data_IF_680733412898
#
_entry.id   IF_680733412898
#
_cell.length_a   1.000
_cell.length_b   1.000
_cell.length_c   1.000
_cell.angle_alpha   90.00
_cell.angle_beta   90.00
_cell.angle_gamma   90.00
#
_symmetry.space_group_name_H-M   'P 1'
#
loop_
_entity.id
_entity.type
_entity.pdbx_description
1 polymer ?
#
# COMPACT_ATOMS: atom_id res chain seq x y z
N UNK A 1 5.19 5.92 -11.07
CA UNK A 1 5.11 5.35 -10.46
C UNK A 1 5.36 5.66 -9.25
N UNK A 2 5.73 5.55 -7.63
CA UNK A 2 6.36 5.83 -6.64
C UNK A 2 6.31 4.72 -5.69
N UNK A 3 7.39 4.22 -5.39
CA UNK A 3 8.08 2.67 -4.66
C UNK A 3 8.38 3.42 -3.43
N UNK A 4 7.48 2.44 -2.46
CA UNK A 4 7.73 2.75 -0.54
C UNK A 4 8.30 0.75 -0.27
N UNK A 5 9.68 0.66 0.03
CA UNK A 5 9.69 0.02 0.52
C UNK A 5 10.04 0.08 2.39
N UNK A 6 9.69 -0.71 2.65
CA UNK A 6 9.38 -1.21 4.31
C UNK A 6 10.05 -2.50 4.95
N UNK A 7 11.21 -2.17 5.60
CA UNK A 7 12.08 -3.25 6.31
C UNK A 7 11.74 -3.12 8.00
N UNK A 8 11.84 -4.00 8.70
CA UNK A 8 11.48 -4.10 9.86
C UNK A 8 12.89 -3.52 10.36
N UNK A 9 14.16 -4.33 10.36
CA UNK A 9 15.58 -3.93 10.93
C UNK A 9 16.29 -4.02 9.23
N UNK A 10 17.17 -2.90 8.98
CA UNK A 10 17.79 -3.01 8.06
C UNK A 10 18.97 -3.75 8.08
N UNK A 11 19.92 -4.09 9.12
CA UNK A 11 20.76 -4.89 9.10
C UNK A 11 20.50 -6.16 8.70
N UNK A 12 19.58 -6.87 8.61
CA UNK A 12 18.64 -8.10 8.70
C UNK A 12 17.80 -8.64 7.29
N UNK A 13 18.10 -7.11 6.44
CA UNK A 13 17.07 -7.05 5.42
C UNK A 13 18.12 -8.26 4.25
N UNK A 14 16.85 -8.86 4.04
CA UNK A 14 17.47 -9.89 2.61
C UNK A 14 16.58 -9.70 1.77
N UNK A 15 16.94 -9.59 0.65
CA UNK A 15 16.36 -9.50 -0.64
C UNK A 15 15.11 -10.39 -1.29
N UNK A 16 13.77 -9.83 -0.80
CA UNK A 16 13.24 -11.43 -0.74
C UNK A 16 12.51 -11.09 -2.52
N UNK A 17 12.38 -12.51 -3.31
CA UNK A 17 11.90 -12.59 -4.39
C UNK A 17 10.95 -11.15 -4.35
N UNK A 18 10.36 -10.82 -5.66
CA UNK A 18 9.45 -9.83 -5.92
C UNK A 18 8.64 -9.83 -7.43
N UNK A 19 7.48 -9.21 -7.22
CA UNK A 19 6.87 -9.10 -8.72
C UNK A 19 7.90 -8.32 -10.11
N UNK A 20 8.22 -8.83 -11.02
CA UNK A 20 8.68 -7.95 -11.96
C UNK A 20 8.12 -7.20 -12.85
N UNK A 21 8.20 -5.85 -12.47
CA UNK A 21 7.53 -4.92 -13.01
C UNK A 21 7.74 -4.17 -14.44
N UNK A 22 7.23 -4.42 -15.32
CA UNK A 22 7.37 -3.99 -16.89
C UNK A 22 7.57 -2.65 -16.58
N UNK A 23 8.27 -1.41 -17.25
CA UNK A 23 8.10 -0.31 -17.33
C UNK A 23 9.59 0.54 -17.10
N UNK A 24 9.57 2.24 -17.07
CA UNK A 24 10.42 2.62 -16.98
C UNK A 24 10.63 3.21 -15.40
N UNK A 25 10.47 2.13 -14.75
CA UNK A 25 11.10 2.12 -13.64
C UNK A 25 11.94 2.68 -12.90
N UNK A 26 13.38 2.89 -13.71
CA UNK A 26 14.69 3.41 -13.58
C UNK A 26 14.95 4.64 -13.46
N UNK A 27 13.94 5.25 -13.64
CA UNK A 27 13.70 7.22 -13.76
C UNK A 27 13.65 7.01 -12.43
N UNK A 28 14.80 7.78 -11.51
CA UNK A 28 14.96 8.18 -10.28
C UNK A 28 13.94 9.67 -10.34
N UNK A 29 12.67 9.81 -9.36
CA UNK A 29 12.10 10.75 -9.13
C UNK A 29 12.98 11.98 -9.37
N UNK A 30 12.22 13.26 -9.42
CA UNK A 30 12.93 14.62 -8.77
C UNK A 30 12.90 14.77 -7.54
N UNK A 31 13.52 15.43 -7.10
CA UNK A 31 13.64 15.01 -5.33
C UNK A 31 13.91 17.30 -4.95
N UNK A 32 13.07 17.33 -4.21
CA UNK A 32 13.12 18.46 -3.22
C UNK A 32 13.53 18.42 -1.70
N UNK A 33 14.21 18.92 -1.62
CA UNK A 33 14.15 19.02 0.14
C UNK A 33 14.36 20.14 0.98
N UNK A 34 13.29 20.36 2.01
CA UNK A 34 13.65 22.01 2.15
C UNK A 34 13.99 21.64 3.72
N UNK A 35 14.88 22.25 4.78
CA UNK A 35 15.60 22.23 5.69
C UNK A 35 14.61 23.37 6.89
N UNK A 36 13.63 22.94 7.89
CA UNK A 36 12.93 23.64 8.65
C UNK A 36 13.24 23.35 10.13
N UNK A 37 13.41 24.04 10.66
CA UNK A 37 13.58 24.08 12.31
C UNK A 37 14.22 22.45 12.59
N UNK A 38 15.20 21.90 12.15
CA UNK A 38 15.94 20.55 11.96
C UNK A 38 15.30 19.62 11.83
N UNK A 39 14.22 19.46 10.73
CA UNK A 39 13.68 18.40 10.78
C UNK A 39 13.22 18.92 8.73
N UNK A 40 13.91 17.75 8.09
CA UNK A 40 13.52 17.97 6.54
C UNK A 40 12.67 16.92 5.92
N UNK A 41 11.64 18.33 5.15
CA UNK A 41 10.61 17.76 4.14
C UNK A 41 11.16 17.51 3.21
N UNK A 42 11.11 16.20 2.64
CA UNK A 42 11.22 15.96 0.85
C UNK A 42 9.76 15.52 0.19
N UNK A 43 9.81 16.34 -1.11
CA UNK A 43 8.77 16.06 -2.10
C UNK A 43 9.91 15.06 -3.01
N UNK A 44 9.26 14.13 -3.37
CA UNK A 44 9.21 12.96 -4.44
C UNK A 44 8.21 13.24 -6.04
N UNK A 45 8.59 13.67 -6.46
CA UNK A 45 7.87 13.83 -7.96
C UNK A 45 8.34 12.84 -9.25
N UNK A 46 7.26 12.23 -9.77
CA UNK A 46 7.68 10.79 -10.64
C UNK A 46 6.14 11.51 -11.70
N UNK A 47 6.32 11.95 -12.94
CA UNK A 47 5.37 12.66 -13.56
C UNK A 47 4.27 13.41 -12.46
N UNK A 48 2.92 13.24 -12.67
CA UNK A 48 2.03 13.65 -12.40
C UNK A 48 1.51 13.16 -10.50
N UNK A 49 2.43 12.20 -10.40
CA UNK A 49 2.39 11.79 -9.05
C UNK A 49 3.57 12.38 -7.93
N UNK A 50 3.33 12.69 -6.80
CA UNK A 50 3.97 13.20 -6.01
C UNK A 50 3.74 12.78 -4.72
N UNK A 51 4.86 12.69 -4.16
CA UNK A 51 5.00 12.47 -2.62
C UNK A 51 5.80 13.13 -1.50
N UNK A 52 5.51 13.34 -0.40
CA UNK A 52 5.45 14.65 0.87
C UNK A 52 5.22 13.84 1.84
N UNK A 53 6.74 13.53 2.39
CA UNK A 53 7.35 12.76 3.69
C UNK A 53 8.36 13.65 4.89
N UNK A 54 8.09 14.34 5.67
CA UNK A 54 9.23 14.68 6.85
C UNK A 54 9.85 12.94 7.21
N UNK A 55 11.55 13.59 7.38
CA UNK A 55 12.14 12.88 7.98
C UNK A 55 11.84 12.34 9.58
N UNK A 56 12.14 11.13 9.45
CA UNK A 56 11.93 10.72 10.75
C UNK A 56 10.20 10.55 11.39
N UNK A 57 9.49 11.10 10.50
CA UNK A 57 7.82 10.80 10.60
C UNK A 57 7.32 9.55 9.79
N UNK A 58 6.60 8.56 9.76
CA UNK A 58 5.79 8.15 9.03
C UNK A 58 4.90 8.87 8.45
N UNK A 59 4.55 9.35 8.88
CA UNK A 59 3.62 10.33 7.64
C UNK A 59 3.97 10.49 6.81
N UNK A 60 3.05 9.98 5.03
CA UNK A 60 3.63 10.51 3.64
C UNK A 60 1.88 10.92 3.33
N UNK A 61 2.04 11.82 2.76
CA UNK A 61 0.95 12.53 1.59
C UNK A 61 1.36 12.41 -0.19
N UNK A 62 0.11 11.46 -0.54
CA UNK A 62 0.29 11.59 -1.65
C UNK A 62 -0.55 12.50 -2.28
N UNK A 63 0.07 12.49 -3.25
CA UNK A 63 -1.08 13.63 -4.43
C UNK A 63 -1.08 13.60 -6.55
N UNK A 64 -1.91 13.17 -6.95
CA UNK A 64 -2.10 13.56 -8.44
C UNK A 64 -2.52 14.52 -8.80
N UNK A 65 -1.73 15.40 -9.73
CA UNK A 65 -2.19 16.50 -10.32
C UNK A 65 -2.24 17.56 -9.56
N UNK A 66 -1.73 17.48 -8.40
CA UNK A 66 -1.56 18.68 -7.26
C UNK A 66 -2.84 18.50 -5.86
N UNK A 67 -3.88 17.39 -6.29
CA UNK A 67 -4.53 17.01 -5.44
C UNK A 67 -4.31 16.02 -4.69
N UNK A 68 -4.84 16.05 -3.17
CA UNK A 68 -4.25 15.00 -2.53
C UNK A 68 -5.03 13.34 -2.70
N UNK A 69 -4.56 12.72 -3.03
CA UNK A 69 -5.01 11.29 -3.34
C UNK A 69 -5.65 10.26 -1.99
N UNK A 70 -4.25 10.11 -1.19
CA UNK A 70 -4.55 9.74 0.09
C UNK A 70 -3.15 10.44 0.81
N UNK A 71 -3.11 9.38 2.44
CA UNK A 71 -2.39 9.48 3.12
C UNK A 71 -2.07 8.42 4.33
N UNK A 72 -0.38 8.17 4.49
CA UNK A 72 -0.52 7.21 5.80
C UNK A 72 -0.11 8.27 7.01
N UNK A 73 -1.17 7.73 7.98
CA UNK A 73 -1.30 8.92 9.33
C UNK A 73 0.00 8.18 10.05
N UNK A 74 0.40 8.95 11.16
CA UNK A 74 1.32 8.36 12.33
C UNK A 74 1.40 7.20 13.00
N UNK A 75 0.21 6.51 13.08
CA UNK A 75 -0.20 5.23 13.95
C UNK A 75 -0.86 3.76 13.15
N UNK A 76 -0.85 4.23 11.45
CA UNK A 76 -1.13 3.39 10.61
C UNK A 76 -0.31 2.37 10.29
N UNK A 77 0.86 2.39 10.58
CA UNK A 77 2.58 2.30 9.89
C UNK A 77 3.07 1.35 10.97
N UNK A 78 3.34 0.40 11.03
CA UNK A 78 4.01 -0.48 12.38
C UNK A 78 4.12 -1.95 11.84
N UNK A 79 4.63 -2.72 12.78
CA UNK A 79 5.12 -3.67 13.04
C UNK A 79 4.12 -4.36 14.11
N UNK A 80 3.60 -5.76 13.91
CA UNK A 80 2.93 -6.32 14.77
C UNK A 80 3.54 -8.03 14.52
N UNK A 81 3.93 -7.89 16.03
CA UNK A 81 3.94 -9.32 16.66
C UNK A 81 3.10 -10.22 17.04
N UNK A 82 2.94 -11.20 16.15
CA UNK A 82 1.86 -12.47 16.26
C UNK A 82 2.59 -13.42 17.68
N UNK A 83 1.32 -13.72 18.38
CA UNK A 83 1.87 -14.42 19.74
C UNK A 83 2.35 -16.05 19.05
N UNK A 84 2.31 -16.52 17.92
CA UNK A 84 2.97 -17.48 17.29
C UNK A 84 4.27 -17.42 16.31
N UNK A 85 4.85 -16.59 16.67
CA UNK A 85 5.92 -16.10 16.51
C UNK A 85 6.33 -15.55 15.01
N UNK A 86 5.01 -15.31 14.26
CA UNK A 86 4.64 -14.64 12.77
C UNK A 86 5.15 -12.51 13.43
N UNK A 87 5.78 -12.25 12.07
CA UNK A 87 5.94 -10.85 11.69
C UNK A 87 5.12 -10.36 10.85
N UNK A 88 4.27 -9.49 11.41
CA UNK A 88 3.62 -8.55 9.93
C UNK A 88 4.17 -7.18 10.01
N UNK A 89 4.19 -6.62 8.78
CA UNK A 89 4.33 -5.18 8.23
C UNK A 89 3.04 -4.87 8.46
N UNK A 90 2.44 -3.64 8.43
CA UNK A 90 1.40 -2.70 8.58
C UNK A 90 1.09 -1.38 8.20
N UNK A 91 0.64 -1.54 7.18
CA UNK A 91 0.58 0.12 6.45
C UNK A 91 -0.44 0.45 6.03
N UNK A 92 -1.67 1.16 7.03
CA UNK A 92 -2.99 1.92 6.59
C UNK A 92 -2.69 3.46 5.58
N UNK A 93 -3.49 3.38 4.39
CA UNK A 93 -4.06 4.13 3.09
C UNK A 93 -5.22 4.96 3.87
N UNK A 94 -5.06 5.80 3.94
CA UNK A 94 -6.89 6.78 4.08
C UNK A 94 -7.56 6.53 3.40
N UNK A 95 -8.70 6.24 3.31
CA UNK A 95 -9.92 6.02 2.44
C UNK A 95 -10.65 7.16 2.99
N UNK A 96 -11.15 7.97 1.51
CA UNK A 96 -11.91 9.07 1.78
C UNK A 96 -13.53 8.54 1.52
N UNK A 97 -14.37 9.73 2.29
CA UNK A 97 -15.65 8.94 2.26
C UNK A 97 -16.28 9.18 1.23
N UNK A 98 -17.17 8.08 0.59
CA UNK A 98 -17.39 7.70 -0.35
C UNK A 98 -16.66 7.14 -1.47
N UNK A 99 -15.20 7.01 -1.16
CA UNK A 99 -14.34 6.49 -2.10
C UNK A 99 -14.36 4.87 -2.30
N UNK A 100 -14.81 4.65 -3.25
CA UNK A 100 -14.79 3.11 -3.68
C UNK A 100 -13.45 2.48 -4.17
N UNK A 101 -12.87 0.86 -3.27
CA UNK A 101 -12.22 -0.19 -3.97
C UNK A 101 -12.48 -0.73 -4.33
N UNK A 102 -11.90 -1.56 -5.46
CA UNK A 102 -11.98 -2.18 -6.59
C UNK A 102 -10.72 -3.49 -6.90
N UNK A 103 -10.37 -4.19 -7.34
CA UNK A 103 -9.77 -5.25 -7.39
C UNK A 103 -9.27 -6.07 -6.62
N UNK A 104 -8.03 -5.91 -6.46
CA UNK A 104 -7.10 -7.64 -5.78
C UNK A 104 -7.72 -9.59 -6.08
N UNK A 105 -7.72 -9.21 -7.83
CA UNK A 105 -7.94 -10.68 -8.01
C UNK A 105 -9.67 -10.65 -8.68
N UNK A 106 -9.25 -12.28 -9.17
CA UNK A 106 -10.72 -12.46 -9.59
C UNK A 106 -11.49 -13.25 -7.94
N UNK A 107 -12.71 -12.88 -8.07
CA UNK A 107 -13.13 -13.48 -6.54
C UNK A 107 -14.73 -13.39 -6.82
N UNK A 108 -15.16 -14.52 -6.24
CA UNK A 108 -16.75 -14.57 -6.02
C UNK A 108 -17.55 -13.72 -5.13
N UNK A 109 -16.94 -12.46 -4.40
CA UNK A 109 -17.10 -11.41 -3.42
C UNK A 109 -17.68 -10.65 -4.11
N UNK A 110 -18.12 -9.32 -3.55
CA UNK A 110 -18.61 -8.24 -4.57
C UNK A 110 -17.79 -7.73 -4.97
N UNK A 111 -17.93 -6.55 -6.14
CA UNK A 111 -16.45 -6.06 -7.02
C UNK A 111 -16.05 -5.10 -5.67
N UNK A 112 -17.02 -4.06 -5.35
CA UNK A 112 -16.87 -3.24 -4.24
C UNK A 112 -15.80 -4.13 -2.93
N UNK A 113 -14.77 -3.56 -2.73
CA UNK A 113 -14.13 -3.74 -1.88
C UNK A 113 -14.06 -3.29 -0.29
N UNK A 114 -15.25 -2.36 -0.35
CA UNK A 114 -15.22 -1.94 1.08
C UNK A 114 -15.91 -2.62 1.85
N UNK A 115 -15.71 -2.93 3.13
CA UNK A 115 -16.07 -3.38 4.58
C UNK A 115 -15.54 -4.71 4.08
N UNK A 116 -14.80 -5.04 3.25
CA UNK A 116 -14.14 -6.56 3.12
C UNK A 116 -12.62 -6.67 3.52
N UNK A 117 -12.42 -7.74 4.45
CA UNK A 117 -10.88 -8.65 4.68
C UNK A 117 -10.78 -9.13 3.03
N UNK A 118 -9.53 -9.14 2.53
CA UNK A 118 -9.33 -9.51 1.04
C UNK A 118 -7.79 -10.01 1.72
N UNK A 119 -7.53 -11.94 2.00
CA UNK A 119 -6.86 -12.20 1.78
C UNK A 119 -5.84 -12.66 0.23
N UNK A 120 -4.59 -12.47 0.18
CA UNK A 120 -4.13 -12.88 -1.13
C UNK A 120 -3.39 -13.43 -0.96
N UNK A 121 -3.99 -15.09 -1.43
CA UNK A 121 -3.37 -16.27 -1.16
C UNK A 121 -3.81 -17.55 -2.21
N UNK A 122 -3.33 -17.67 -3.38
CA UNK A 122 -3.73 -18.52 -4.18
C UNK A 122 -4.05 -19.90 -3.69
N UNK A 123 -5.36 -20.34 -3.89
CA UNK A 123 -5.86 -21.58 -3.05
C UNK A 123 -7.06 -21.91 -3.89
N UNK A 124 -7.23 -23.21 -4.81
CA UNK A 124 -8.43 -23.32 -5.16
C UNK A 124 -9.66 -23.64 -4.18
N UNK A 125 -11.07 -23.06 -4.34
CA UNK A 125 -11.85 -22.97 -2.88
C UNK A 125 -13.21 -23.08 -4.17
N UNK A 126 -13.09 -23.34 -4.79
CA UNK A 126 -14.35 -23.69 -6.10
C UNK A 126 -15.27 -21.76 -5.47
N UNK A 127 -16.74 -22.20 -6.50
CA UNK A 127 -17.35 -21.20 -6.62
C UNK A 127 -17.83 -20.43 -4.89
N UNK A 128 -18.02 -21.04 -4.24
CA UNK A 128 -18.69 -21.07 -2.89
C UNK A 128 -17.64 -20.64 -1.46
N UNK A 129 -16.74 -20.30 -2.13
CA UNK A 129 -15.75 -19.76 -0.80
C UNK A 129 -15.15 -18.56 -1.04
N UNK A 130 -14.56 -17.87 -0.38
CA UNK A 130 -13.86 -16.62 -0.44
C UNK A 130 -12.37 -17.15 -1.26
N UNK A 131 -11.83 -18.00 -1.19
CA UNK A 131 -10.32 -18.53 -1.70
C UNK A 131 -10.95 -18.62 -3.06
N UNK A 132 -9.90 -18.01 -3.33
CA UNK A 132 -9.05 -18.28 -5.11
C UNK A 132 -7.88 -18.22 -5.89
N UNK A 133 -8.21 -18.75 -6.78
CA UNK A 133 -7.03 -18.99 -7.60
C UNK A 133 -6.02 -18.24 -8.49
N UNK A 134 -6.64 -16.72 -8.59
CA UNK A 134 -6.46 -15.69 -9.24
C UNK A 134 -6.17 -14.42 -8.42
N UNK A 135 -5.22 -14.43 -7.91
CA UNK A 135 -5.52 -13.32 -6.73
C UNK A 135 -4.08 -12.24 -7.21
N UNK A 136 -4.57 -10.93 -7.06
CA UNK A 136 -3.53 -9.84 -7.65
C UNK A 136 -3.60 -8.93 -6.30
N UNK A 137 -2.32 -9.00 -5.97
CA UNK A 137 -2.41 -7.63 -5.03
C UNK A 137 -2.17 -6.36 -5.25
N UNK A 138 -3.51 -5.62 -5.91
CA UNK A 138 -3.28 -4.76 -6.51
C UNK A 138 -4.75 -4.28 -6.12
N UNK A 139 -5.21 -2.98 -5.92
CA UNK A 139 -6.84 -2.55 -5.82
C UNK A 139 -6.35 -1.32 -6.57
N UNK A 140 -7.77 -0.64 -7.02
CA UNK A 140 -7.76 0.70 -7.16
C UNK A 140 -8.71 1.25 -6.84
N UNK A 141 -9.10 3.13 -6.64
CA UNK A 141 -9.98 3.68 -6.51
C UNK A 141 -10.64 4.37 -7.31
N UNK A 142 -12.14 4.90 -6.80
CA UNK A 142 -13.09 5.91 -7.39
C UNK A 142 -11.52 7.49 -7.56
N UNK A 143 -11.14 7.20 -7.08
CA UNK A 143 -10.25 9.23 -6.68
C UNK A 143 -9.02 8.69 -8.21
N UNK A 144 -9.05 7.93 -8.58
CA UNK A 144 -7.92 7.30 -9.58
C UNK A 144 -7.03 7.27 -9.66
N UNK A 145 -6.35 6.24 -8.45
CA UNK A 145 -5.25 5.98 -8.12
C UNK A 145 -5.10 4.26 -8.08
N UNK A 146 -3.79 3.51 -8.10
CA UNK A 146 -4.24 2.31 -7.61
C UNK A 146 -2.54 2.59 -6.67
N UNK A 147 -2.74 0.92 -6.06
CA UNK A 147 -1.76 0.54 -5.29
C UNK A 147 -1.46 -1.21 -4.93
N UNK A 148 -0.05 -1.24 -5.43
CA UNK A 148 0.19 -2.38 -5.91
C UNK A 148 1.23 -2.68 -4.58
N UNK A 149 1.11 -4.10 -3.94
CA UNK A 149 1.95 -4.39 -2.86
C UNK A 149 2.82 -5.67 -3.43
N UNK A 150 4.01 -5.76 -3.73
CA UNK A 150 5.17 -6.08 -4.31
C UNK A 150 5.50 -7.13 -3.27
N UNK A 151 4.69 -8.02 -2.66
CA UNK A 151 5.60 -9.41 -1.93
C UNK A 151 5.04 -10.51 -2.32
N UNK A 152 5.81 -11.49 -2.51
CA UNK A 152 5.31 -12.77 -3.08
C UNK A 152 4.64 -13.69 -1.37
N UNK A 153 4.59 -13.30 -0.75
CA UNK A 153 4.15 -14.04 0.66
C UNK A 153 2.72 -13.64 0.72
N UNK A 154 2.22 -13.95 1.56
CA UNK A 154 0.61 -14.01 1.92
C UNK A 154 0.23 -12.20 2.34
N UNK A 155 -0.22 -11.81 1.97
CA UNK A 155 -0.87 -10.72 2.02
C UNK A 155 -2.56 -10.32 2.77
N UNK A 156 -2.92 -9.62 3.40
CA UNK A 156 -4.31 -9.02 3.81
C UNK A 156 -4.24 -7.88 3.58
N UNK A 157 -5.69 -7.40 2.56
CA UNK A 157 -6.02 -6.34 2.76
C UNK A 157 -6.99 -5.76 3.59
N UNK A 158 -7.23 -4.92 4.11
CA UNK A 158 -8.69 -4.69 5.50
C UNK A 158 -8.79 -3.75 4.37
N UNK A 159 -10.14 -3.35 3.94
CA UNK A 159 -10.26 -2.30 3.29
C UNK A 159 -12.13 -1.34 3.77
N UNK A 160 -11.29 -0.65 4.53
CA UNK A 160 -12.55 0.09 5.61
C UNK A 160 -13.28 -1.10 6.38
N UNK A 161 -12.69 -2.50 6.59
CA UNK A 161 -13.77 -3.92 7.42
C UNK A 161 -13.82 -2.88 9.34
N UNK A 162 -12.73 -2.75 9.61
CA UNK A 162 -12.70 -2.36 10.85
C UNK A 162 -12.53 -1.25 11.52
N UNK A 163 -12.35 -0.35 10.51
CA UNK A 163 -12.09 1.03 10.51
C UNK A 163 -11.77 1.72 9.69
N UNK A 164 -12.63 3.53 9.51
CA UNK A 164 -12.48 3.96 8.72
C UNK A 164 -11.46 4.21 7.82
N UNK A 165 -10.54 4.29 8.19
CA UNK A 165 -9.54 4.46 8.07
C UNK A 165 -8.61 2.96 8.16
N UNK A 166 -8.61 2.52 6.55
CA UNK A 166 -7.49 1.57 5.70
C UNK A 166 -6.40 1.97 6.19
#
# INVERSE_FOLDING_TARGET
ILGIHMVNHAGNYVKSPSFELYGDLDKSPERKCEKASGKEKWTLKSGKLSLEFETGSPEMKFYGDGRELTCIKSKTTGMMHHKQGMNYLVSGLNLGVGELVYGLGERFTPMVKNCQTVDIWNEDGGTASEISYKNIPFYYTTKGYGVFVNHPGRVSFEVGSEKVET
#
